data_IF_027889558289
#
_entry.id   IF_027889558289
#
_cell.length_a   1.000
_cell.length_b   1.000
_cell.length_c   1.000
_cell.angle_alpha   90.00
_cell.angle_beta   90.00
_cell.angle_gamma   90.00
#
_symmetry.space_group_name_H-M   'P 1'
#
loop_
_entity.id
_entity.type
_entity.pdbx_description
1 polymer ?
#
# COMPACT_ATOMS: atom_id res chain seq x y z
N UNK A 1 -20.56 -43.87 -2.89
CA UNK A 1 -18.80 -44.40 -3.15
C UNK A 1 -20.09 -43.55 -4.49
N UNK A 2 -19.18 -42.27 -5.08
CA UNK A 2 -19.53 -41.82 -6.33
C UNK A 2 -18.36 -42.17 -6.60
N UNK A 3 -18.29 -43.23 -8.07
CA UNK A 3 -17.42 -43.17 -9.02
C UNK A 3 -16.34 -42.01 -9.60
N UNK A 4 -14.86 -41.87 -9.82
CA UNK A 4 -13.67 -41.03 -9.61
C UNK A 4 -14.78 -40.24 -11.33
N UNK A 5 -15.41 -39.35 -11.09
CA UNK A 5 -15.81 -38.70 -12.45
C UNK A 5 -14.94 -38.68 -13.54
N UNK A 6 -15.39 -39.36 -14.39
CA UNK A 6 -14.23 -39.43 -15.87
C UNK A 6 -14.47 -38.24 -16.57
N UNK A 7 -13.25 -37.93 -17.01
CA UNK A 7 -13.07 -36.54 -18.16
C UNK A 7 -14.27 -36.81 -19.04
N UNK A 8 -15.11 -35.84 -19.40
CA UNK A 8 -15.78 -35.90 -20.67
C UNK A 8 -15.21 -36.29 -21.56
N UNK A 9 -16.15 -37.00 -22.89
CA UNK A 9 -15.16 -37.49 -24.07
C UNK A 9 -14.71 -35.77 -24.70
N UNK A 10 -15.67 -34.89 -24.84
CA UNK A 10 -15.54 -33.92 -25.85
C UNK A 10 -14.14 -33.07 -25.05
N UNK A 11 -13.78 -33.03 -23.94
CA UNK A 11 -12.53 -32.16 -23.14
C UNK A 11 -11.73 -33.14 -23.68
N UNK A 12 -11.48 -34.46 -23.13
CA UNK A 12 -10.62 -35.09 -23.99
C UNK A 12 -10.04 -35.34 -24.93
N UNK A 13 -11.22 -35.03 -25.44
CA UNK A 13 -10.81 -35.08 -27.35
C UNK A 13 -10.09 -33.86 -27.48
N UNK A 14 -10.15 -33.18 -27.09
CA UNK A 14 -10.16 -31.31 -27.25
C UNK A 14 -8.38 -31.27 -26.44
N UNK A 15 -8.48 -31.93 -25.33
CA UNK A 15 -6.96 -32.17 -24.69
C UNK A 15 -5.74 -33.03 -25.95
N UNK A 16 -6.36 -34.20 -26.28
CA UNK A 16 -5.58 -35.02 -26.97
C UNK A 16 -5.20 -34.15 -28.50
N UNK A 17 -6.49 -33.63 -29.07
CA UNK A 17 -6.09 -32.60 -30.23
C UNK A 17 -4.64 -31.68 -29.81
N UNK A 18 -4.93 -31.16 -28.66
CA UNK A 18 -4.04 -30.27 -28.63
C UNK A 18 -2.62 -30.71 -28.10
N UNK A 19 -2.38 -31.84 -27.64
CA UNK A 19 -1.31 -32.50 -27.05
C UNK A 19 -0.72 -32.95 -28.62
N UNK A 20 -1.32 -33.49 -29.59
CA UNK A 20 -1.10 -33.50 -30.97
C UNK A 20 -0.39 -32.65 -32.18
N UNK A 21 -1.04 -31.52 -31.80
CA UNK A 21 -0.30 -29.99 -32.57
C UNK A 21 0.69 -29.49 -31.74
N UNK A 22 0.58 -29.91 -30.48
CA UNK A 22 2.12 -29.17 -29.61
C UNK A 22 3.36 -30.22 -29.74
N UNK A 23 2.98 -31.52 -29.88
CA UNK A 23 3.84 -32.62 -29.67
C UNK A 23 4.11 -33.76 -31.03
N UNK A 24 3.43 -32.99 -32.29
CA UNK A 24 2.96 -33.93 -33.43
C UNK A 24 4.00 -35.24 -33.53
N UNK A 25 4.90 -35.57 -33.24
CA UNK A 25 5.85 -36.94 -33.50
C UNK A 25 6.62 -37.64 -32.08
N UNK A 26 5.89 -37.27 -30.77
CA UNK A 26 6.48 -37.28 -29.58
C UNK A 26 5.16 -38.02 -29.11
N UNK A 27 4.93 -39.44 -28.82
CA UNK A 27 3.88 -40.16 -28.14
C UNK A 27 3.98 -40.18 -26.88
N UNK A 28 5.37 -40.28 -26.37
CA UNK A 28 5.13 -39.73 -24.49
C UNK A 28 5.38 -38.70 -24.15
N UNK A 29 5.40 -37.78 -24.68
CA UNK A 29 5.18 -36.33 -24.31
C UNK A 29 3.54 -36.21 -24.56
N UNK A 30 3.05 -36.57 -25.71
CA UNK A 30 1.69 -36.55 -26.10
C UNK A 30 0.93 -37.33 -24.79
N UNK A 31 1.00 -38.22 -24.15
CA UNK A 31 0.82 -39.26 -22.57
C UNK A 31 0.74 -38.19 -21.84
N UNK A 32 1.67 -37.59 -21.47
CA UNK A 32 2.05 -36.78 -20.26
C UNK A 32 1.02 -35.69 -20.11
N UNK A 33 1.24 -35.05 -21.24
CA UNK A 33 0.22 -33.92 -21.46
C UNK A 33 -0.99 -34.16 -21.33
N UNK A 34 -1.62 -34.89 -21.97
CA UNK A 34 -2.96 -35.13 -21.68
C UNK A 34 -3.00 -35.48 -20.41
N UNK A 35 -2.38 -36.54 -19.72
CA UNK A 35 -2.55 -36.86 -18.17
C UNK A 35 -2.57 -35.75 -16.96
N UNK A 36 -1.50 -35.03 -17.56
CA UNK A 36 -2.14 -33.36 -16.79
C UNK A 36 -2.64 -32.71 -16.89
N UNK A 37 -3.11 -32.42 -18.10
CA UNK A 37 -4.12 -31.78 -18.51
C UNK A 37 -5.72 -32.26 -17.86
N UNK A 38 -5.97 -33.77 -17.83
CA UNK A 38 -6.74 -34.23 -17.68
C UNK A 38 -6.98 -34.49 -15.68
N UNK A 39 -5.96 -34.45 -15.44
CA UNK A 39 -5.92 -34.36 -13.74
C UNK A 39 -6.32 -32.75 -13.30
N UNK A 40 -5.35 -31.55 -14.29
CA UNK A 40 -5.89 -30.35 -14.45
C UNK A 40 -7.72 -30.11 -14.37
N UNK A 41 -8.10 -30.77 -15.02
CA UNK A 41 -9.60 -30.69 -15.35
C UNK A 41 -10.65 -31.31 -14.23
N UNK A 42 -9.69 -32.17 -13.53
CA UNK A 42 -10.46 -33.14 -12.68
C UNK A 42 -10.41 -32.21 -11.09
N UNK A 43 -9.14 -31.21 -11.43
CA UNK A 43 -9.12 -30.33 -10.07
C UNK A 43 -9.84 -29.55 -10.11
N UNK A 44 -9.76 -28.63 -11.54
CA UNK A 44 -11.28 -27.77 -11.88
C UNK A 44 -12.55 -27.90 -11.27
N UNK A 45 -13.11 -28.83 -11.87
CA UNK A 45 -14.21 -29.66 -11.22
C UNK A 45 -14.68 -30.05 -9.58
N UNK A 46 -13.68 -30.15 -8.49
CA UNK A 46 -13.62 -30.32 -7.71
C UNK A 46 -13.91 -28.98 -6.60
N UNK A 47 -13.47 -27.82 -7.59
CA UNK A 47 -13.44 -26.98 -6.58
C UNK A 47 -14.16 -26.64 -5.85
N UNK A 48 -14.29 -26.13 -4.68
CA UNK A 48 -15.56 -26.11 -3.56
C UNK A 48 -15.72 -24.66 -3.47
N UNK A 49 -17.35 -24.27 -4.66
CA UNK A 49 -17.87 -22.79 -4.57
C UNK A 49 -18.40 -22.22 -3.25
N UNK A 50 -18.75 -23.33 -2.39
CA UNK A 50 -19.79 -22.72 -1.63
C UNK A 50 -19.54 -21.41 -1.21
N UNK A 51 -18.38 -20.86 -0.30
CA UNK A 51 -18.22 -19.90 0.18
C UNK A 51 -18.17 -18.53 -0.91
N UNK A 52 -18.02 -19.00 -2.42
CA UNK A 52 -17.97 -17.72 -3.79
C UNK A 52 -19.48 -18.45 -4.13
N UNK A 53 -20.43 -18.62 -3.78
CA UNK A 53 -21.24 -19.62 -4.55
C UNK A 53 -22.24 -18.23 -5.47
N UNK A 54 -22.24 -17.42 -5.22
CA UNK A 54 -22.63 -15.78 -5.82
C UNK A 54 -21.68 -15.43 -6.47
N UNK A 55 -20.37 -15.70 -7.01
CA UNK A 55 -19.51 -15.44 -7.42
C UNK A 55 -18.77 -16.45 -8.71
N UNK A 56 -19.40 -17.45 -8.44
CA UNK A 56 -19.04 -18.70 -9.38
C UNK A 56 -18.77 -18.73 -11.06
N UNK A 57 -20.06 -18.09 -11.25
CA UNK A 57 -19.93 -18.46 -12.73
C UNK A 57 -18.81 -17.28 -13.24
N UNK A 58 -18.50 -16.40 -12.53
CA UNK A 58 -17.47 -15.23 -12.84
C UNK A 58 -16.06 -15.75 -12.63
N UNK A 59 -15.69 -16.13 -11.57
CA UNK A 59 -14.39 -17.30 -11.69
C UNK A 59 -14.26 -17.72 -12.67
N UNK A 60 -15.32 -18.47 -12.80
CA UNK A 60 -15.86 -19.78 -13.79
C UNK A 60 -14.84 -19.35 -15.06
N UNK A 61 -15.79 -18.05 -15.45
CA UNK A 61 -15.80 -17.66 -16.94
C UNK A 61 -14.07 -17.02 -16.71
N UNK A 62 -13.94 -16.75 -15.96
CA UNK A 62 -12.59 -15.57 -16.14
C UNK A 62 -11.04 -16.40 -15.82
N UNK A 63 -11.27 -17.83 -15.81
CA UNK A 63 -10.25 -18.97 -15.65
C UNK A 63 -10.03 -19.52 -17.07
N UNK A 64 -11.14 -19.76 -17.52
CA UNK A 64 -11.27 -20.27 -19.02
C UNK A 64 -11.24 -19.51 -19.80
N UNK A 65 -11.19 -17.93 -19.75
CA UNK A 65 -10.93 -17.16 -20.69
C UNK A 65 -9.54 -16.73 -20.82
N UNK A 66 -8.92 -16.60 -19.42
CA UNK A 66 -7.53 -16.12 -19.51
C UNK A 66 -6.37 -17.28 -19.31
N UNK A 67 -6.85 -18.33 -19.14
CA UNK A 67 -5.54 -19.42 -18.52
C UNK A 67 -5.97 -20.79 -20.07
N UNK A 68 -4.77 -21.04 -20.14
CA UNK A 68 -4.55 -22.21 -21.23
C UNK A 68 -4.88 -23.48 -21.04
N UNK A 69 -4.00 -23.98 -19.49
CA UNK A 69 -3.86 -25.61 -19.10
C UNK A 69 -5.00 -25.35 -18.49
N UNK A 70 -5.62 -26.31 -17.80
CA UNK A 70 -6.47 -27.11 -17.18
C UNK A 70 -5.45 -26.67 -15.88
N UNK A 71 -4.27 -27.09 -15.32
CA UNK A 71 -4.10 -26.81 -13.79
C UNK A 71 -4.00 -25.39 -13.71
N UNK A 72 -3.71 -24.32 -14.89
CA UNK A 72 -3.57 -22.89 -14.25
C UNK A 72 -4.91 -22.58 -14.12
N UNK A 73 -5.92 -23.02 -14.71
CA UNK A 73 -7.40 -22.71 -14.65
C UNK A 73 -7.46 -23.27 -13.31
N UNK A 74 -7.34 -24.31 -12.56
CA UNK A 74 -8.10 -24.92 -11.25
C UNK A 74 -7.21 -24.40 -10.24
N UNK A 75 -6.01 -23.68 -10.53
CA UNK A 75 -5.10 -22.96 -9.78
C UNK A 75 -5.74 -21.81 -9.67
N UNK A 76 -6.12 -20.54 -10.32
CA UNK A 76 -6.27 -19.60 -10.24
C UNK A 76 -7.89 -19.41 -9.72
N UNK A 77 -8.97 -20.91 -10.29
CA UNK A 77 -10.25 -20.25 -9.80
C UNK A 77 -9.91 -20.61 -7.94
N UNK A 78 -8.95 -21.59 -7.78
CA UNK A 78 -9.29 -21.93 -6.16
C UNK A 78 -8.69 -20.94 -5.59
N UNK A 79 -7.19 -19.92 -5.90
CA UNK A 79 -6.86 -19.20 -5.47
C UNK A 79 -8.42 -17.57 -5.08
N UNK A 80 -9.49 -17.59 -6.85
CA UNK A 80 -10.28 -16.61 -6.55
C UNK A 80 -10.92 -16.88 -5.65
N UNK A 81 -11.34 -18.00 -5.55
CA UNK A 81 -12.57 -18.46 -4.51
C UNK A 81 -11.88 -17.99 -2.89
N UNK A 82 -10.81 -18.69 -2.55
CA UNK A 82 -10.01 -18.13 -1.39
C UNK A 82 -9.87 -17.04 -1.05
N UNK A 83 -9.49 -16.25 -1.74
CA UNK A 83 -9.44 -14.58 -1.84
C UNK A 83 -11.09 -13.92 -1.69
N UNK A 84 -11.84 -14.44 -2.43
CA UNK A 84 -13.46 -13.94 -2.17
C UNK A 84 -13.50 -14.19 -0.45
N UNK A 85 -13.63 -15.42 0.26
CA UNK A 85 -13.84 -15.77 1.31
C UNK A 85 -13.15 -15.19 1.90
N UNK A 86 -11.74 -14.92 2.02
CA UNK A 86 -10.89 -14.11 3.30
C UNK A 86 -11.17 -12.83 3.05
N UNK A 87 -12.08 -11.92 1.57
CA UNK A 87 -12.37 -10.54 1.91
C UNK A 87 -13.53 -10.91 2.95
N UNK A 88 -14.72 -11.39 2.59
CA UNK A 88 -15.51 -11.46 2.83
C UNK A 88 -15.37 -11.74 4.40
N UNK A 89 -14.65 -12.58 5.02
CA UNK A 89 -14.23 -12.81 6.40
C UNK A 89 -13.00 -12.13 7.27
N UNK A 90 -12.51 -10.89 6.42
CA UNK A 90 -11.73 -9.84 6.89
C UNK A 90 -12.63 -8.88 7.63
N UNK A 91 -12.41 -8.88 9.09
CA UNK A 91 -12.93 -7.77 10.15
C UNK A 91 -11.93 -7.55 11.06
N UNK A 92 -10.93 -6.75 11.23
CA UNK A 92 -10.05 -6.41 11.76
C UNK A 92 -10.97 -5.39 13.11
N UNK A 93 -10.58 -5.25 14.14
CA UNK A 93 -11.19 -4.96 15.29
C UNK A 93 -10.91 -3.59 15.69
N UNK A 94 -9.53 -3.10 14.82
CA UNK A 94 -8.75 -1.57 15.07
C UNK A 94 -9.52 -1.08 14.14
N UNK A 95 -10.42 -1.44 13.30
CA UNK A 95 -11.43 -0.70 12.18
C UNK A 95 -12.48 -0.09 12.02
N UNK A 96 -13.19 0.92 12.09
CA UNK A 96 -14.57 1.20 12.01
C UNK A 96 -15.36 -0.23 10.91
N UNK A 97 -16.16 -0.21 11.11
CA UNK A 97 -16.70 -0.94 10.33
C UNK A 97 -17.41 -0.44 8.95
N UNK A 98 -17.89 0.93 8.80
CA UNK A 98 -17.61 1.38 7.84
C UNK A 98 -16.84 2.10 7.44
N UNK A 99 -15.82 2.48 7.56
CA UNK A 99 -14.45 2.80 6.76
C UNK A 99 -13.90 1.12 6.37
N UNK A 100 -14.07 0.33 6.76
CA UNK A 100 -13.86 -0.79 6.38
C UNK A 100 -14.31 -1.25 4.99
N UNK A 101 -16.00 -1.00 5.10
CA UNK A 101 -17.16 -1.26 4.39
C UNK A 101 -16.82 -0.39 3.05
N UNK A 102 -16.30 1.10 3.30
CA UNK A 102 -16.38 1.55 1.75
C UNK A 102 -14.94 1.28 1.40
N UNK A 103 -13.73 0.64 2.17
CA UNK A 103 -12.43 0.08 1.49
C UNK A 103 -12.95 -1.19 0.25
N UNK A 104 -13.63 -2.25 1.24
CA UNK A 104 -13.90 -2.75 0.06
C UNK A 104 -14.56 -2.83 -1.30
N UNK A 105 -15.89 -1.91 -1.10
CA UNK A 105 -16.48 -1.13 -2.24
C UNK A 105 -15.83 -0.37 -2.78
N UNK A 106 -14.79 0.43 -2.74
CA UNK A 106 -13.90 1.64 -3.53
C UNK A 106 -13.06 0.42 -4.40
N UNK A 107 -11.87 -1.10 -3.83
CA UNK A 107 -11.44 -1.86 -4.14
C UNK A 107 -12.65 -2.68 -5.49
N UNK A 108 -13.40 -2.85 -4.84
CA UNK A 108 -14.36 -3.74 -5.81
C UNK A 108 -14.82 -2.65 -7.14
N UNK A 109 -14.63 -1.82 -7.14
CA UNK A 109 -15.23 -1.07 -8.26
C UNK A 109 -13.69 -0.79 -9.43
N UNK A 110 -12.50 -1.22 -8.50
CA UNK A 110 -11.45 -0.93 -9.54
C UNK A 110 -10.67 -2.56 -9.82
N UNK A 111 -11.05 -3.15 -9.42
CA UNK A 111 -10.51 -4.58 -9.55
C UNK A 111 -11.34 -5.58 -9.81
N UNK A 112 -11.39 -6.47 -10.57
CA UNK A 112 -12.16 -7.81 -10.93
C UNK A 112 -11.68 -8.58 -10.67
N UNK A 113 -10.51 -9.05 -10.19
CA UNK A 113 -9.96 -9.94 -9.58
C UNK A 113 -9.60 -9.91 -7.94
N UNK A 114 -10.46 -10.76 -7.48
CA UNK A 114 -10.46 -11.07 -5.82
C UNK A 114 -8.96 -10.84 -5.19
N UNK A 115 -8.45 -12.20 -5.63
CA UNK A 115 -7.12 -12.35 -5.34
C UNK A 115 -5.98 -10.44 -5.17
N UNK A 116 -6.38 -10.01 -5.99
CA UNK A 116 -5.90 -8.39 -6.69
C UNK A 116 -7.05 -7.97 -5.36
N UNK A 117 -8.28 -7.41 -5.29
CA UNK A 117 -8.86 -7.27 -3.96
C UNK A 117 -8.19 -7.34 -2.99
N UNK A 118 -7.80 -8.31 -2.56
CA UNK A 118 -7.30 -8.84 -1.23
C UNK A 118 -6.10 -8.32 -1.02
N UNK A 119 -4.86 -8.23 -1.88
CA UNK A 119 -3.90 -7.54 -1.50
C UNK A 119 -3.91 -6.09 -1.41
N UNK A 120 -5.07 -5.53 -2.04
CA UNK A 120 -5.78 -4.23 -2.30
C UNK A 120 -5.84 -3.84 -0.72
N UNK A 121 -6.58 -4.67 -0.16
CA UNK A 121 -7.92 -4.41 0.90
C UNK A 121 -6.28 -4.71 2.34
N UNK A 122 -5.39 -5.60 2.42
CA UNK A 122 -4.40 -5.91 3.01
C UNK A 122 -3.57 -4.59 3.22
N UNK A 123 -3.37 -4.03 1.89
CA UNK A 123 -2.60 -2.77 1.91
C UNK A 123 -3.75 -1.36 2.41
N UNK A 124 -4.55 -1.18 2.08
CA UNK A 124 -5.35 -0.53 2.72
C UNK A 124 -5.68 -0.14 4.16
N UNK A 125 -5.27 -1.39 4.63
CA UNK A 125 -5.37 -1.69 6.26
C UNK A 125 -4.81 -1.21 7.12
N UNK A 126 -3.40 -1.78 6.24
CA UNK A 126 -2.15 -1.17 6.54
C UNK A 126 -1.70 0.16 6.61
N UNK A 127 -2.12 0.79 5.17
CA UNK A 127 -2.28 2.25 5.25
C UNK A 127 -2.94 2.99 6.02
N UNK A 128 -4.28 2.87 6.65
CA UNK A 128 -5.82 3.20 7.50
C UNK A 128 -4.84 3.48 9.19
N UNK A 129 -3.85 1.46 9.25
CA UNK A 129 -3.54 1.81 10.61
C UNK A 129 -2.11 2.94 10.80
N UNK A 130 -1.45 3.20 9.41
CA UNK A 130 -0.31 3.59 9.64
C UNK A 130 -1.11 5.39 9.82
N UNK A 131 -2.14 5.70 8.95
CA UNK A 131 -2.29 6.88 9.23
C UNK A 131 -3.05 7.26 10.86
N UNK A 132 -3.72 6.26 10.92
CA UNK A 132 -3.99 6.48 12.70
C UNK A 132 -2.73 6.43 13.69
N UNK A 133 -1.68 5.80 13.79
CA UNK A 133 -1.46 5.60 14.23
C UNK A 133 0.19 7.01 14.05
N UNK A 134 0.32 7.56 12.80
CA UNK A 134 0.88 8.84 12.65
C UNK A 134 -0.15 10.03 13.13
N UNK A 135 -1.31 10.05 13.13
CA UNK A 135 -1.92 11.25 13.40
C UNK A 135 -1.65 11.20 15.13
N UNK A 136 -1.97 9.80 15.84
CA UNK A 136 -1.93 9.46 17.25
C UNK A 136 -0.57 10.20 17.96
N UNK A 137 0.75 9.88 17.10
CA UNK A 137 1.89 10.56 17.53
C UNK A 137 2.52 11.56 16.88
N UNK A 138 1.64 12.67 15.98
CA UNK A 138 2.62 13.38 15.76
C UNK A 138 1.08 14.65 15.77
N UNK A 139 0.24 14.44 16.65
CA UNK A 139 -0.82 15.41 16.49
C UNK A 139 -0.57 16.12 18.17
N UNK A 140 -0.10 15.10 18.87
CA UNK A 140 0.41 16.32 20.39
C UNK A 140 1.33 17.09 20.08
N UNK A 141 2.25 16.94 18.72
CA UNK A 141 3.35 17.70 18.93
C UNK A 141 3.32 18.49 17.67
N UNK A 142 2.41 18.52 17.03
CA UNK A 142 2.13 19.47 15.29
C UNK A 142 2.71 20.63 15.67
N UNK A 143 2.41 21.16 16.13
CA UNK A 143 2.95 22.64 16.05
C UNK A 143 4.27 23.12 16.73
N UNK A 144 4.98 21.85 17.61
CA UNK A 144 5.94 21.60 17.77
C UNK A 144 6.93 21.98 16.74
N UNK A 145 6.59 20.64 15.71
CA UNK A 145 7.52 19.84 14.63
C UNK A 145 7.64 21.40 13.96
N UNK A 146 6.19 21.93 13.51
CA UNK A 146 6.05 23.00 12.62
C UNK A 146 7.20 24.15 13.13
N UNK A 147 7.04 24.49 14.36
CA UNK A 147 7.44 25.56 14.29
C UNK A 147 9.26 25.25 14.60
N UNK A 148 9.89 23.65 15.05
CA UNK A 148 11.47 23.51 15.21
C UNK A 148 11.72 22.87 13.65
N UNK A 149 10.69 23.05 12.46
CA UNK A 149 11.40 22.73 11.32
C UNK A 149 11.37 24.18 10.74
N UNK A 150 10.36 25.31 11.06
CA UNK A 150 10.97 27.18 11.24
C UNK A 150 12.23 27.38 11.71
N UNK A 151 12.41 27.15 12.48
CA UNK A 151 13.72 27.26 13.10
C UNK A 151 14.74 26.84 12.34
N UNK A 152 14.75 25.66 11.86
CA UNK A 152 15.80 25.19 10.72
C UNK A 152 15.78 25.52 9.22
N UNK A 153 14.53 25.90 9.12
CA UNK A 153 14.59 26.39 7.68
C UNK A 153 15.21 27.70 7.33
N UNK A 154 14.65 28.34 8.60
CA UNK A 154 15.37 29.37 8.77
C UNK A 154 16.96 29.63 9.03
N UNK A 155 17.30 28.38 9.04
CA UNK A 155 19.16 28.71 9.13
C UNK A 155 19.58 28.13 7.69
N UNK A 156 18.78 28.22 6.90
CA UNK A 156 19.49 27.63 5.52
C UNK A 156 19.95 29.19 4.59
N UNK A 157 20.87 28.86 4.14
CA UNK A 157 21.27 29.87 3.67
C UNK A 157 22.80 29.46 1.95
N UNK A 158 22.82 30.89 1.52
CA UNK A 158 23.12 30.49 -0.20
C UNK A 158 24.64 30.44 0.21
N UNK A 159 25.19 29.18 -0.18
CA UNK A 159 26.22 29.25 -0.26
C UNK A 159 27.10 30.05 -1.38
N UNK A 160 26.02 30.72 -2.42
CA UNK A 160 27.38 31.98 -2.99
C UNK A 160 27.15 33.32 -2.51
N UNK A 161 26.57 33.00 -1.00
CA UNK A 161 26.76 34.65 -0.71
C UNK A 161 28.31 34.40 0.68
N UNK A 162 29.11 35.21 0.74
CA UNK A 162 29.97 35.33 2.15
C UNK A 162 29.09 35.29 3.30
N UNK A 163 28.51 34.10 4.01
CA UNK A 163 27.85 34.00 5.50
C UNK A 163 29.40 33.73 6.76
N UNK A 164 30.28 33.51 6.04
CA UNK A 164 31.21 33.52 7.09
C UNK A 164 32.63 34.79 7.03
N UNK A 165 32.94 35.08 8.03
CA UNK A 165 34.18 35.77 8.02
C UNK A 165 36.14 34.76 7.70
N UNK A 166 36.93 35.40 7.54
CA UNK A 166 37.93 34.75 6.94
C UNK A 166 38.51 34.21 8.39
N UNK A 167 38.33 34.41 9.01
CA UNK A 167 38.56 33.79 10.92
C UNK A 167 37.15 32.71 11.35
N UNK A 168 36.09 32.20 10.12
CA UNK A 168 35.31 31.38 10.88
C UNK A 168 33.90 31.56 11.77
N UNK A 169 33.88 33.14 11.73
CA UNK A 169 32.84 34.00 12.89
C UNK A 169 31.39 34.01 11.61
N UNK A 170 30.56 33.45 12.05
CA UNK A 170 28.87 33.50 11.58
C UNK A 170 28.52 34.79 11.39
N UNK A 171 28.68 35.38 9.80
CA UNK A 171 28.37 36.90 9.34
C UNK A 171 27.04 36.68 8.36
N UNK A 172 26.14 35.55 8.59
CA UNK A 172 24.95 35.28 8.03
C UNK A 172 24.09 35.80 8.35
N UNK A 173 23.93 36.49 9.63
CA UNK A 173 22.52 37.18 10.24
C UNK A 173 22.10 38.19 9.22
N UNK A 174 20.13 37.67 9.35
CA UNK A 174 19.52 38.77 8.38
C UNK A 174 19.91 38.05 7.30
N UNK A 175 20.56 37.11 6.24
CA UNK A 175 20.79 36.68 5.17
C UNK A 175 20.25 35.17 4.82
N UNK A 176 19.33 35.13 6.30
CA UNK A 176 18.42 33.64 6.16
C UNK A 176 17.69 33.57 5.61
N UNK A 177 17.07 32.57 4.70
CA UNK A 177 16.25 32.37 3.62
C UNK A 177 15.17 30.52 4.14
N UNK A 178 14.07 30.76 4.28
CA UNK A 178 13.32 29.73 4.81
C UNK A 178 13.24 29.04 3.46
N UNK A 179 14.03 27.75 3.71
CA UNK A 179 14.32 26.85 2.60
C UNK A 179 12.60 26.25 2.47
N UNK A 180 12.38 26.18 0.81
CA UNK A 180 10.66 25.48 0.85
C UNK A 180 10.58 24.10 1.32
N UNK A 181 9.97 23.33 1.86
CA UNK A 181 9.26 22.07 2.03
C UNK A 181 8.76 21.93 1.12
N UNK A 182 9.04 20.38 1.01
CA UNK A 182 8.20 19.50 -0.03
C UNK A 182 7.46 18.77 0.46
N UNK A 183 6.07 18.30 0.33
CA UNK A 183 5.36 17.81 1.06
C UNK A 183 4.03 16.73 -0.27
N UNK A 184 4.27 15.57 0.35
CA UNK A 184 2.99 14.56 -0.95
C UNK A 184 1.73 14.55 -0.08
N UNK A 185 0.95 15.50 -1.20
CA UNK A 185 -0.63 15.58 -0.81
C UNK A 185 -1.23 15.00 -1.77
N UNK A 186 -1.71 13.89 -1.58
CA UNK A 186 -2.80 13.05 -2.80
C UNK A 186 -1.43 12.36 -3.65
N UNK A 187 -0.70 12.33 -3.08
CA UNK A 187 0.06 11.31 -4.17
C UNK A 187 0.80 12.09 -5.41
N UNK A 188 0.81 13.86 -5.01
CA UNK A 188 1.63 14.74 -5.62
C UNK A 188 2.21 15.60 -4.77
N UNK A 189 3.71 15.99 -4.82
CA UNK A 189 4.44 16.58 -4.82
C UNK A 189 3.98 18.15 -4.66
N UNK A 190 3.80 18.92 -3.60
CA UNK A 190 3.61 20.22 -3.34
C UNK A 190 4.36 21.41 -2.80
N UNK A 191 5.48 22.24 -2.99
CA UNK A 191 6.45 23.16 -2.41
C UNK A 191 5.55 24.20 -1.91
N UNK A 192 6.26 24.58 -0.27
CA UNK A 192 5.25 25.63 0.49
C UNK A 192 6.65 25.83 1.07
N UNK A 193 6.54 27.28 1.44
CA UNK A 193 7.70 28.13 1.55
C UNK A 193 6.87 29.04 3.06
N UNK A 194 5.34 29.00 2.91
CA UNK A 194 4.50 29.52 3.88
C UNK A 194 3.39 28.49 4.41
N UNK A 195 2.72 28.73 5.31
CA UNK A 195 1.38 28.19 5.83
C UNK A 195 1.54 26.52 5.98
N UNK A 196 1.36 25.57 6.67
CA UNK A 196 1.13 24.06 6.71
C UNK A 196 0.24 24.24 7.58
N UNK A 197 -1.57 24.70 7.99
CA UNK A 197 -2.40 24.90 8.66
C UNK A 197 -3.00 23.68 8.29
N UNK A 198 -3.21 23.44 6.65
CA UNK A 198 -4.01 22.65 6.01
C UNK A 198 -3.60 21.56 5.75
N UNK A 199 -2.20 20.90 6.46
CA UNK A 199 -1.73 19.93 5.78
C UNK A 199 -2.64 19.15 7.15
N UNK A 200 -2.76 17.64 6.84
CA UNK A 200 -3.14 16.86 7.83
C UNK A 200 -1.92 16.09 8.04
N UNK A 201 -1.53 15.49 9.69
CA UNK A 201 -1.07 15.06 10.21
C UNK A 201 0.33 13.93 9.55
N UNK A 202 -0.23 13.09 8.37
CA UNK A 202 0.25 12.09 7.88
C UNK A 202 1.35 12.83 6.44
N UNK A 203 0.68 13.85 5.92
CA UNK A 203 0.86 14.65 5.50
C UNK A 203 1.94 15.76 5.63
N UNK A 204 2.29 16.25 6.76
CA UNK A 204 3.27 16.79 7.57
C UNK A 204 4.38 15.92 7.53
N UNK A 205 4.19 14.86 7.82
CA UNK A 205 5.59 14.01 7.70
C UNK A 205 6.15 13.05 6.68
N UNK A 206 5.43 14.00 5.39
CA UNK A 206 5.95 13.53 4.55
C UNK A 206 7.22 14.63 4.57
N UNK A 207 6.85 15.82 5.06
CA UNK A 207 7.57 17.00 4.62
C UNK A 207 9.70 16.83 3.88
N UNK A 208 9.87 17.48 3.44
CA UNK A 208 11.69 17.43 3.16
C UNK A 208 11.94 18.32 2.62
N UNK A 209 13.15 18.43 2.86
CA UNK A 209 14.02 19.73 2.11
C UNK A 209 14.44 18.92 0.85
N UNK A 210 15.11 19.65 -0.60
CA UNK A 210 15.29 19.03 -2.09
C UNK A 210 16.37 19.85 -1.76
N UNK A 211 17.65 19.32 -1.79
CA UNK A 211 19.02 19.61 -1.95
C UNK A 211 19.14 19.01 -3.25
N UNK A 212 19.03 19.33 -4.30
CA UNK A 212 19.81 19.31 -5.49
C UNK A 212 19.45 17.41 -5.74
N UNK A 213 19.81 16.53 -5.73
CA UNK A 213 19.91 15.05 -5.99
C UNK A 213 19.80 14.14 -4.21
N UNK A 214 19.77 14.78 -3.13
CA UNK A 214 19.50 14.88 -1.55
C UNK A 214 18.34 15.20 -1.48
N UNK A 215 17.66 14.53 -0.31
CA UNK A 215 16.56 14.47 0.42
C UNK A 215 16.81 14.48 1.66
N UNK A 216 15.88 15.59 2.38
CA UNK A 216 16.06 15.64 3.97
C UNK A 216 14.46 15.54 4.44
N UNK A 217 14.22 14.23 4.78
CA UNK A 217 12.85 14.51 5.68
C UNK A 217 12.82 14.67 7.08
N UNK A 218 12.81 16.18 6.96
CA UNK A 218 13.08 17.10 8.18
C UNK A 218 11.73 16.63 9.09
N UNK A 219 10.35 16.65 9.12
CA UNK A 219 9.77 16.02 9.94
C UNK A 219 9.78 14.75 10.48
N UNK A 220 10.00 13.87 9.93
CA UNK A 220 10.32 12.77 10.19
C UNK A 220 11.66 12.71 11.01
N UNK A 221 12.88 13.39 10.76
CA UNK A 221 14.12 13.78 11.68
C UNK A 221 13.79 14.28 12.90
N UNK A 222 12.74 15.51 12.87
CA UNK A 222 12.39 15.77 14.34
C UNK A 222 11.24 15.15 14.94
N UNK A 223 10.78 14.25 14.55
CA UNK A 223 9.79 13.19 15.23
C UNK A 223 10.68 12.51 15.77
N UNK A 224 11.96 12.02 15.47
CA UNK A 224 13.13 11.04 15.77
C UNK A 224 14.00 11.61 17.13
N UNK A 225 13.94 13.01 16.90
CA UNK A 225 15.02 13.94 18.00
C UNK A 225 13.59 13.77 19.07
N UNK A 226 12.64 14.61 19.00
CA UNK A 226 11.90 14.57 19.86
C UNK A 226 11.79 13.47 20.29
N UNK A 227 11.43 11.56 20.07
CA UNK A 227 11.37 10.41 20.62
C UNK A 227 12.45 10.25 21.73
N UNK A 228 13.72 10.75 20.96
CA UNK A 228 14.96 10.62 21.34
C UNK A 228 15.20 10.95 22.88
N UNK A 229 14.93 12.84 22.85
CA UNK A 229 14.87 13.54 23.66
C UNK A 229 13.72 13.02 25.16
N UNK A 230 12.81 12.58 24.65
CA UNK A 230 11.71 11.95 25.73
C UNK A 230 12.02 10.31 26.57
N UNK A 231 12.98 9.52 25.41
CA UNK A 231 13.43 8.01 25.89
C UNK A 231 14.69 8.36 26.91
N UNK A 232 16.05 9.40 26.49
CA UNK A 232 17.11 9.73 26.86
C UNK A 232 17.20 10.61 27.87
N UNK A 233 16.18 11.59 27.97
CA UNK A 233 16.43 12.76 28.88
C UNK A 233 15.10 13.41 28.96
N UNK A 234 13.92 12.35 29.25
CA UNK A 234 12.91 13.07 30.53
C UNK A 234 12.20 14.08 29.44
N UNK A 235 12.33 14.47 28.22
CA UNK A 235 11.69 15.30 27.78
C UNK A 235 9.86 15.43 27.81
N UNK A 236 9.74 16.08 28.69
CA UNK A 236 7.85 16.91 28.92
C UNK A 236 7.61 17.59 28.52
N UNK A 237 6.38 17.07 27.34
CA UNK A 237 5.72 17.78 26.40
C UNK A 237 4.37 18.92 27.14
N UNK A 238 4.11 19.82 27.38
CA UNK A 238 3.19 20.18 28.21
C UNK A 238 1.64 19.76 27.10
N UNK A 239 0.67 19.78 27.47
CA UNK A 239 -0.19 19.27 26.98
C UNK A 239 -0.73 20.36 26.07
N UNK A 240 -0.77 20.23 24.74
CA UNK A 240 -1.44 21.39 23.88
C UNK A 240 -2.87 22.01 24.07
N UNK A 241 -3.30 21.85 25.10
CA UNK A 241 -4.69 22.45 25.57
C UNK A 241 -4.56 23.69 26.48
N UNK A 242 -3.22 24.63 26.58
CA UNK A 242 -3.20 25.49 27.26
C UNK A 242 -2.77 26.28 26.32
N UNK A 243 -2.86 26.44 25.54
CA UNK A 243 -2.39 27.58 24.61
C UNK A 243 -3.20 29.08 24.18
N UNK A 244 -4.44 29.11 24.67
CA UNK A 244 -5.58 29.91 24.05
C UNK A 244 -6.28 30.52 25.16
N UNK A 245 -5.17 31.24 26.25
CA UNK A 245 -5.84 32.07 26.81
C UNK A 245 -5.07 33.53 27.21
N UNK A 246 -5.91 34.55 26.71
CA UNK A 246 -5.40 36.05 26.98
C UNK A 246 -4.22 36.75 26.19
N UNK A 247 -4.63 37.92 25.54
CA UNK A 247 -4.33 38.82 25.31
C UNK A 247 -5.18 40.07 24.97
N UNK A 248 -6.24 40.59 25.90
CA UNK A 248 -7.03 41.73 25.80
C UNK A 248 -5.55 42.98 25.93
#
# INVERSE_FOLDING_TARGET
MTEPEAVPADILAEIRQRAKAEWPDDPDWQEDFIAEEASGYLAFQKIDFSMAATVKDQITAEALQYFESWEERADQARDEVEAYAEIAATAPDDIPADVLARIKQDIAKENDWFTTQLDNLRGAIDAYRYVCETRQKVGPIRDLLIRMEKVIGEECYNGNIQNYSSWGEWEGEGRSFRYPVTFIRDGTEEKRRSHTDDLEHEELVTGYYKFGANELSIYRALVRIIDMLKADYGLELPDAAQGTESND
#
